data_IF_481386170452
#
_entry.id   IF_481386170452
#
_cell.length_a   1.000
_cell.length_b   1.000
_cell.length_c   1.000
_cell.angle_alpha   90.00
_cell.angle_beta   90.00
_cell.angle_gamma   90.00
#
_symmetry.space_group_name_H-M   'P 1'
#
loop_
_entity.id
_entity.type
_entity.pdbx_description
1 polymer ?
#
# COMPACT_ATOMS: atom_id res chain seq x y z
N UNK A 1 7.68 -61.21 6.81
CA UNK A 1 7.67 -60.00 7.89
C UNK A 1 8.50 -59.10 7.06
N UNK A 2 7.68 -57.80 6.40
CA UNK A 2 8.15 -56.76 5.48
C UNK A 2 8.45 -56.13 6.78
N UNK A 3 9.53 -55.18 6.76
CA UNK A 3 9.74 -54.13 7.59
C UNK A 3 8.60 -52.45 6.89
N UNK A 4 8.19 -51.57 8.01
CA UNK A 4 7.33 -50.66 7.60
C UNK A 4 8.29 -49.07 7.65
N UNK A 5 8.32 -48.53 6.97
CA UNK A 5 9.65 -47.40 6.78
C UNK A 5 8.60 -46.87 6.81
N UNK A 6 8.60 -45.99 8.17
CA UNK A 6 7.80 -44.36 8.32
C UNK A 6 8.67 -43.37 8.06
N UNK A 7 7.77 -42.91 6.62
CA UNK A 7 8.90 -41.15 6.08
C UNK A 7 8.03 -40.47 7.13
N UNK A 8 8.67 -39.77 8.14
CA UNK A 8 8.49 -38.42 8.61
C UNK A 8 8.57 -36.90 7.23
N UNK A 9 7.74 -36.99 6.50
CA UNK A 9 8.36 -35.56 6.28
C UNK A 9 7.57 -34.49 7.59
N UNK A 10 9.23 -33.89 7.99
CA UNK A 10 9.05 -32.27 8.38
C UNK A 10 8.81 -31.04 7.26
N UNK A 11 7.42 -30.65 7.18
CA UNK A 11 6.79 -29.40 6.78
C UNK A 11 7.44 -28.43 7.98
N UNK A 12 8.76 -27.68 7.70
CA UNK A 12 8.59 -26.56 8.08
C UNK A 12 8.01 -25.27 7.41
N UNK A 13 7.13 -24.90 8.63
CA UNK A 13 6.13 -23.65 8.58
C UNK A 13 6.85 -22.49 8.32
N UNK A 14 7.18 -22.03 6.45
CA UNK A 14 7.39 -20.81 6.74
C UNK A 14 6.68 -19.57 7.36
N UNK A 15 7.70 -18.82 8.55
CA UNK A 15 7.20 -18.13 9.26
C UNK A 15 7.38 -16.66 7.49
N UNK A 16 6.86 -16.14 7.13
CA UNK A 16 6.11 -14.98 6.33
C UNK A 16 6.28 -13.87 7.12
N UNK A 17 7.36 -13.59 7.20
CA UNK A 17 7.47 -12.01 8.18
C UNK A 17 6.97 -10.95 6.74
N UNK A 18 5.61 -10.75 6.71
CA UNK A 18 5.24 -9.78 6.05
C UNK A 18 5.71 -8.48 6.27
N UNK A 19 6.22 -7.27 5.30
CA UNK A 19 6.22 -6.12 5.20
C UNK A 19 5.27 -4.85 4.87
N UNK A 20 4.95 -4.28 6.02
CA UNK A 20 4.05 -3.03 6.12
C UNK A 20 4.25 -1.33 5.63
N UNK A 21 4.66 -0.70 4.53
CA UNK A 21 4.92 0.53 4.84
C UNK A 21 3.82 1.26 5.13
N UNK A 22 3.92 2.28 5.14
CA UNK A 22 2.85 3.65 6.05
C UNK A 22 3.65 4.68 5.39
N UNK A 23 2.49 4.95 4.32
CA UNK A 23 3.20 6.82 3.35
C UNK A 23 1.70 7.47 4.06
N UNK A 24 2.09 8.32 4.19
CA UNK A 24 1.30 10.08 4.43
C UNK A 24 1.23 10.53 2.40
N UNK A 25 -0.40 10.70 2.15
CA UNK A 25 -0.52 11.46 0.62
C UNK A 25 0.76 12.46 0.91
N UNK A 26 1.20 12.95 -0.25
CA UNK A 26 2.04 13.86 -0.62
C UNK A 26 1.41 15.43 -0.10
N UNK A 27 2.30 16.34 -0.27
CA UNK A 27 1.87 17.59 -0.19
C UNK A 27 0.94 18.19 -1.11
N UNK A 28 -0.29 18.89 -0.56
CA UNK A 28 -1.39 19.93 -1.25
C UNK A 28 -1.12 21.06 -1.54
N UNK A 29 -2.14 21.31 -2.59
CA UNK A 29 -2.16 22.97 -3.17
C UNK A 29 -2.66 23.34 -2.37
N UNK A 30 -3.74 23.02 -1.06
CA UNK A 30 -4.13 23.28 -0.02
C UNK A 30 -4.94 22.48 0.82
N UNK A 31 -5.68 22.63 2.02
CA UNK A 31 -6.30 21.72 2.84
C UNK A 31 -6.59 20.41 2.62
N UNK A 32 -8.22 20.86 1.86
CA UNK A 32 -8.51 19.45 0.86
C UNK A 32 -8.73 19.02 -0.43
N UNK A 33 -7.07 20.06 -0.98
CA UNK A 33 -6.90 19.41 -2.57
C UNK A 33 -5.68 18.82 -2.77
N UNK A 34 -5.96 18.48 -4.29
CA UNK A 34 -4.68 17.68 -5.17
C UNK A 34 -3.77 18.02 -4.64
N UNK A 35 -2.73 17.33 -5.31
CA UNK A 35 -1.38 17.07 -4.69
C UNK A 35 -0.79 18.67 -5.35
N UNK A 36 -0.12 19.28 -4.64
CA UNK A 36 1.07 20.48 -5.44
C UNK A 36 2.14 19.77 -6.10
N UNK A 37 2.25 20.46 -7.24
CA UNK A 37 3.26 19.89 -7.66
C UNK A 37 5.21 19.54 -7.45
N UNK A 38 5.05 20.00 -5.98
CA UNK A 38 5.86 19.46 -5.51
C UNK A 38 5.59 18.22 -4.80
N UNK A 39 4.49 18.41 -4.49
CA UNK A 39 3.79 16.49 -3.60
C UNK A 39 3.70 15.42 -4.93
N UNK A 40 3.87 15.76 -6.46
CA UNK A 40 3.21 14.75 -7.57
C UNK A 40 5.23 14.72 -7.82
N UNK A 41 5.50 15.78 -7.79
CA UNK A 41 7.43 15.23 -7.64
C UNK A 41 7.54 14.22 -6.67
N UNK A 42 7.60 14.23 -5.62
CA UNK A 42 7.96 13.50 -4.29
C UNK A 42 6.94 12.29 -4.72
N UNK A 43 5.55 12.42 -5.03
CA UNK A 43 5.11 10.74 -5.45
C UNK A 43 5.72 9.83 -6.60
N UNK A 44 6.23 10.56 -7.71
CA UNK A 44 7.00 10.09 -8.78
C UNK A 44 8.45 9.53 -8.14
N UNK A 45 8.79 10.12 -7.24
CA UNK A 45 10.61 9.67 -6.22
C UNK A 45 10.03 8.77 -5.27
N UNK A 46 8.96 8.16 -5.12
CA UNK A 46 8.67 6.88 -4.57
C UNK A 46 9.25 5.96 -5.15
N UNK A 47 8.94 5.42 -7.11
CA UNK A 47 9.49 4.75 -7.62
C UNK A 47 10.72 4.03 -7.39
N UNK A 48 11.63 5.23 -7.13
CA UNK A 48 13.25 4.91 -7.03
C UNK A 48 13.24 4.75 -5.68
N UNK A 49 12.49 4.64 -4.61
CA UNK A 49 12.61 3.99 -2.83
C UNK A 49 12.02 3.17 -3.14
N UNK A 50 10.93 2.18 -3.70
CA UNK A 50 10.70 0.87 -3.83
C UNK A 50 11.71 0.04 -4.93
N UNK A 51 12.59 0.42 -5.30
CA UNK A 51 13.31 -0.07 -6.22
C UNK A 51 13.69 -1.50 -6.10
N UNK A 52 13.46 -2.47 -4.62
CA UNK A 52 13.87 -3.36 -4.22
C UNK A 52 15.64 -3.79 -4.51
N UNK A 53 16.43 -3.13 -4.29
CA UNK A 53 17.61 -2.88 -3.68
C UNK A 53 17.99 -2.85 -2.37
N UNK A 54 19.17 -3.78 -2.65
CA UNK A 54 19.56 -3.61 -0.70
C UNK A 54 20.43 -2.69 -0.81
N UNK A 55 19.93 -1.46 -0.14
CA UNK A 55 20.85 -0.26 1.16
C UNK A 55 19.90 -0.04 1.98
N UNK A 56 20.44 0.84 2.90
CA UNK A 56 19.95 1.47 4.26
C UNK A 56 18.65 2.17 3.68
N UNK A 57 18.07 2.75 2.70
CA UNK A 57 17.44 3.23 2.82
C UNK A 57 15.95 3.08 1.42
N UNK A 58 16.51 1.83 1.14
CA UNK A 58 15.78 1.52 0.34
C UNK A 58 14.46 0.12 0.65
N UNK A 59 13.44 -0.07 0.07
CA UNK A 59 12.41 -0.23 0.29
C UNK A 59 12.01 -2.25 -0.64
N UNK A 60 11.51 -2.99 0.04
CA UNK A 60 11.18 -4.24 -0.72
C UNK A 60 10.09 -3.72 -1.50
N UNK A 61 9.84 -4.19 -2.71
CA UNK A 61 8.56 -3.84 -3.81
C UNK A 61 7.16 -4.30 -2.96
N UNK A 62 6.62 -3.24 -2.45
CA UNK A 62 5.65 -3.76 -2.04
C UNK A 62 4.46 -5.19 -3.24
N UNK A 63 3.45 -5.99 -2.62
CA UNK A 63 3.06 -6.73 -3.45
C UNK A 63 1.39 -6.10 -3.58
N UNK A 64 0.93 -5.41 -2.83
CA UNK A 64 0.00 -4.66 -2.69
C UNK A 64 0.20 -3.24 -2.57
N UNK A 65 -1.34 -2.16 -3.20
CA UNK A 65 -1.16 -0.98 -2.59
C UNK A 65 -2.52 -0.63 -1.99
N UNK A 66 -2.63 -0.15 -1.07
CA UNK A 66 -4.15 0.60 -0.79
C UNK A 66 -4.20 1.58 -0.41
N UNK A 67 -4.94 2.55 -0.25
CA UNK A 67 -4.89 3.96 -0.38
C UNK A 67 -6.36 3.93 0.19
N UNK A 68 -6.32 5.12 1.07
CA UNK A 68 -7.61 6.10 1.67
C UNK A 68 -8.29 6.65 0.85
N UNK A 69 -9.59 5.98 0.29
CA UNK A 69 -10.30 6.54 -0.20
C UNK A 69 -11.61 7.77 -0.01
N UNK A 70 -11.50 9.01 -0.48
CA UNK A 70 -12.38 10.21 0.27
C UNK A 70 -13.60 9.96 -0.07
N UNK A 71 -13.54 9.76 -1.32
CA UNK A 71 -15.06 9.72 -1.95
C UNK A 71 -15.85 11.25 -1.72
N UNK A 72 -14.73 12.28 -1.88
CA UNK A 72 -15.33 13.97 -2.00
C UNK A 72 -15.24 14.65 -3.22
N UNK A 73 -16.08 14.84 -3.50
CA UNK A 73 -16.41 15.76 -4.85
C UNK A 73 -15.44 16.98 -4.66
N UNK A 74 -14.26 17.13 -3.87
CA UNK A 74 -13.73 18.06 -3.90
C UNK A 74 -11.92 17.97 -3.68
N UNK A 75 -11.77 16.33 -3.27
CA UNK A 75 -10.64 15.72 -3.46
C UNK A 75 -9.81 15.35 -4.78
N UNK A 76 -9.30 15.23 -4.91
CA UNK A 76 -8.81 14.29 -6.53
C UNK A 76 -8.57 12.90 -5.70
N UNK A 77 -8.64 12.47 -4.69
CA UNK A 77 -7.95 11.56 -4.25
C UNK A 77 -6.94 11.16 -3.89
N UNK A 78 -6.14 12.56 -3.28
CA UNK A 78 -4.81 12.32 -3.30
C UNK A 78 -3.91 11.36 -2.63
N UNK A 79 -4.57 9.96 -1.46
CA UNK A 79 -3.33 9.51 -1.88
C UNK A 79 -3.87 8.08 -3.05
N UNK A 80 -4.58 8.15 -3.61
CA UNK A 80 -4.58 7.44 -4.91
C UNK A 80 -3.44 8.46 -5.67
N UNK A 81 -3.55 9.97 -6.08
CA UNK A 81 -2.31 10.40 -6.74
C UNK A 81 -1.09 10.27 -6.67
N UNK A 82 -0.84 9.77 -4.89
CA UNK A 82 0.21 9.93 -4.33
C UNK A 82 0.92 8.37 -4.42
N UNK A 83 0.08 7.37 -4.38
CA UNK A 83 -0.06 6.10 -5.22
C UNK A 83 0.52 5.59 -6.29
N UNK A 84 -0.63 6.20 -7.56
CA UNK A 84 0.20 6.15 -8.58
C UNK A 84 0.73 5.88 -9.45
N UNK A 85 2.33 6.77 -9.14
CA UNK A 85 3.25 6.55 -9.86
C UNK A 85 3.68 5.15 -9.44
N UNK A 86 3.90 4.62 -8.28
CA UNK A 86 4.48 3.51 -7.69
C UNK A 86 4.09 2.36 -8.25
N UNK A 87 2.24 2.45 -8.08
CA UNK A 87 1.50 1.51 -8.96
C UNK A 87 1.48 1.05 -10.41
N UNK A 88 1.94 2.00 -10.43
CA UNK A 88 2.04 2.05 -12.53
C UNK A 88 3.39 1.26 -12.58
N UNK A 89 4.60 2.37 -12.01
CA UNK A 89 5.95 1.47 -11.79
C UNK A 89 6.36 -0.18 -11.48
N UNK A 90 5.47 -0.24 -10.78
CA UNK A 90 5.47 -1.94 -10.54
C UNK A 90 4.10 -2.82 -10.90
N UNK A 91 3.45 -2.19 -12.13
CA UNK A 91 2.26 -2.99 -12.71
C UNK A 91 1.28 -3.81 -11.67
N UNK A 92 0.84 -2.54 -10.35
CA UNK A 92 -0.28 -3.12 -9.60
C UNK A 92 -1.07 -2.25 -9.41
N UNK A 93 -1.98 -2.74 -8.97
CA UNK A 93 -3.53 -2.33 -8.33
C UNK A 93 -3.62 -1.34 -7.27
N UNK A 94 -4.14 -0.01 -7.42
CA UNK A 94 -4.52 0.66 -6.26
C UNK A 94 -6.16 0.09 -5.77
N UNK A 95 -5.96 -0.52 -4.41
CA UNK A 95 -7.37 -0.81 -3.64
C UNK A 95 -7.88 0.84 -2.70
N UNK A 96 -8.82 0.82 -3.36
CA UNK A 96 -9.26 2.04 -2.94
C UNK A 96 -11.12 1.69 -1.86
N UNK A 97 -11.16 0.83 -1.86
CA UNK A 97 -12.46 0.23 -1.14
C UNK A 97 -11.86 0.34 1.14
N UNK A 98 -11.34 1.14 1.16
CA UNK A 98 -11.56 1.26 2.64
C UNK A 98 -10.70 2.81 2.32
N UNK A 99 -11.20 3.68 3.12
CA UNK A 99 -10.97 4.85 3.57
C UNK A 99 -12.26 6.07 4.66
N UNK A 100 -12.09 7.41 4.22
CA UNK A 100 -13.24 8.05 4.68
C UNK A 100 -14.82 7.76 4.02
N UNK A 101 -15.60 8.03 4.27
CA UNK A 101 -16.35 7.92 3.79
C UNK A 101 -17.37 8.96 3.19
N UNK A 102 -18.42 9.68 1.84
CA UNK A 102 -18.78 10.90 1.26
C UNK A 102 -18.53 12.19 2.30
N UNK A 103 -18.07 13.19 1.96
CA UNK A 103 -17.85 14.08 3.36
C UNK A 103 -17.00 13.84 4.27
N UNK A 104 -16.19 13.16 4.34
CA UNK A 104 -15.17 12.51 5.51
C UNK A 104 -16.04 11.80 6.86
N UNK A 105 -17.05 11.69 6.66
CA UNK A 105 -17.83 11.08 7.69
C UNK A 105 -17.97 9.52 7.10
N UNK A 106 -17.64 8.66 8.13
CA UNK A 106 -17.09 7.50 8.10
C UNK A 106 -17.64 5.97 6.55
N UNK A 107 -16.17 6.04 6.61
CA UNK A 107 -15.94 5.44 4.90
C UNK A 107 -16.53 4.00 5.19
N UNK A 108 -16.30 3.18 3.92
CA UNK A 108 -16.55 1.75 3.59
C UNK A 108 -14.87 1.50 3.68
N UNK A 109 -15.02 0.58 4.82
CA UNK A 109 -14.02 -0.28 4.91
C UNK A 109 -13.05 0.33 6.24
N UNK A 110 -13.93 1.36 7.12
CA UNK A 110 -13.19 1.43 8.41
C UNK A 110 -12.34 2.31 8.23
N UNK A 111 -11.39 2.28 7.48
CA UNK A 111 -10.31 3.38 7.28
C UNK A 111 -9.02 2.76 7.52
N UNK A 112 -8.19 2.94 8.44
CA UNK A 112 -6.75 2.27 8.97
C UNK A 112 -7.06 0.70 9.58
N UNK A 113 -8.44 0.31 9.65
CA UNK A 113 -8.35 -0.60 10.27
C UNK A 113 -9.48 -1.48 8.95
N UNK A 114 -9.90 -1.61 8.51
CA UNK A 114 -9.87 -2.29 7.58
C UNK A 114 -8.91 -3.19 5.78
N UNK A 115 -8.13 -1.50 6.11
CA UNK A 115 -6.88 -1.94 4.94
C UNK A 115 -6.00 -2.83 5.58
N UNK A 116 -6.09 -2.70 7.19
CA UNK A 116 -5.28 -3.70 8.14
C UNK A 116 -5.52 -4.93 8.33
N UNK A 117 -6.92 -5.09 8.67
CA UNK A 117 -7.41 -6.38 7.89
C UNK A 117 -7.53 -7.53 6.91
N UNK A 118 -7.00 -6.47 5.78
CA UNK A 118 -6.91 -6.94 4.37
C UNK A 118 -5.69 -7.53 4.13
N UNK A 119 -4.79 -7.05 5.01
CA UNK A 119 -3.25 -7.59 4.72
C UNK A 119 -2.96 -8.92 5.51
#
# INVERSE_FOLDING_TARGET
>A
RLPLVWLMATFAAADSNDTVYIIRHGEKTWAAGCLSPAGEARAHNLVSVFNGEPAPDHFLKPKAIFANFYNDVIDCERCKETATPLADALNLTIDLSYGTGAGGMGGAGGGNRGAAEAI
#
